data_IF_415536395250
#
_entry.id   IF_415536395250
#
_cell.length_a   1.000
_cell.length_b   1.000
_cell.length_c   1.000
_cell.angle_alpha   90.00
_cell.angle_beta   90.00
_cell.angle_gamma   90.00
#
_symmetry.space_group_name_H-M   'P 1'
#
loop_
_entity.id
_entity.type
_entity.pdbx_description
1 polymer ?
#
# COMPACT_ATOMS: atom_id res chain seq x y z
N UNK A 1 34.32 30.33 -29.09
CA UNK A 1 32.91 30.99 -28.43
C UNK A 1 31.59 30.11 -29.07
N UNK A 2 31.81 29.26 -29.98
CA UNK A 2 30.82 28.14 -30.88
C UNK A 2 30.39 27.17 -29.92
N UNK A 3 31.12 26.97 -28.65
CA UNK A 3 30.85 25.42 -27.75
C UNK A 3 29.89 25.68 -26.66
N UNK A 4 29.71 27.26 -26.45
CA UNK A 4 29.30 27.19 -24.93
C UNK A 4 27.33 27.64 -25.24
N UNK A 5 27.23 27.83 -26.70
CA UNK A 5 26.02 27.97 -27.18
C UNK A 5 25.57 26.82 -27.57
N UNK A 6 25.92 25.34 -27.79
CA UNK A 6 25.61 24.43 -28.07
C UNK A 6 25.00 23.39 -27.00
N UNK A 7 26.37 24.01 -25.64
CA UNK A 7 25.88 23.29 -24.39
C UNK A 7 24.34 23.44 -24.00
N UNK A 8 24.00 25.00 -23.88
CA UNK A 8 23.12 25.48 -23.93
C UNK A 8 21.54 24.82 -24.52
N UNK A 9 21.66 24.49 -25.69
CA UNK A 9 20.68 23.95 -26.41
C UNK A 9 20.36 22.78 -26.07
N UNK A 10 21.21 21.60 -25.78
CA UNK A 10 20.71 20.45 -25.39
C UNK A 10 20.56 20.40 -24.36
N UNK A 11 20.70 21.40 -23.19
CA UNK A 11 20.01 21.28 -21.45
C UNK A 11 19.10 21.50 -21.67
N UNK A 12 17.96 22.90 -22.88
CA UNK A 12 17.34 23.33 -23.00
C UNK A 12 16.84 22.58 -23.43
N UNK A 13 16.70 21.76 -24.92
CA UNK A 13 16.26 20.35 -25.24
C UNK A 13 15.31 19.25 -24.27
N UNK A 14 16.71 18.97 -23.17
CA UNK A 14 16.46 17.90 -22.37
C UNK A 14 15.52 18.34 -21.38
N UNK A 15 15.38 19.26 -21.14
CA UNK A 15 14.65 20.01 -20.11
C UNK A 15 13.14 19.92 -20.17
N UNK A 16 12.99 20.23 -22.14
CA UNK A 16 11.66 20.43 -22.33
C UNK A 16 10.90 18.96 -22.52
N UNK A 17 11.79 18.30 -23.14
CA UNK A 17 11.26 16.59 -23.15
C UNK A 17 10.81 15.89 -21.87
N UNK A 18 11.64 16.70 -20.34
CA UNK A 18 11.41 15.86 -19.39
C UNK A 18 9.87 16.73 -18.99
N UNK A 19 9.42 17.48 -19.43
CA UNK A 19 8.30 18.46 -18.82
C UNK A 19 7.38 17.48 -19.86
N UNK A 20 7.18 16.80 -20.52
CA UNK A 20 6.11 16.37 -21.71
C UNK A 20 5.94 14.90 -21.51
N UNK A 21 6.20 14.17 -20.11
CA UNK A 21 5.93 12.81 -19.41
C UNK A 21 4.51 12.79 -18.24
N UNK A 22 3.71 14.02 -18.48
CA UNK A 22 2.42 14.15 -18.02
C UNK A 22 1.16 13.99 -18.74
N UNK A 23 1.08 12.78 -18.93
CA UNK A 23 0.01 12.39 -19.97
C UNK A 23 -1.74 13.83 -19.41
N UNK A 24 -2.14 14.13 -20.39
CA UNK A 24 -3.15 15.28 -19.71
C UNK A 24 -4.00 14.12 -19.03
N UNK A 25 -4.51 14.62 -18.05
CA UNK A 25 -5.90 13.51 -17.53
C UNK A 25 -6.99 13.72 -18.54
N UNK A 26 -7.26 12.27 -18.80
CA UNK A 26 -9.12 11.89 -19.20
C UNK A 26 -9.55 12.83 -18.84
N UNK A 27 -11.30 13.28 -19.29
CA UNK A 27 -11.84 13.79 -18.92
C UNK A 27 -12.57 12.73 -17.84
N UNK A 28 -12.53 11.81 -17.91
CA UNK A 28 -13.28 10.51 -17.19
C UNK A 28 -12.44 10.64 -15.78
N UNK A 29 -10.94 10.56 -15.85
CA UNK A 29 -9.99 11.01 -14.77
C UNK A 29 -9.62 12.41 -14.07
N UNK A 30 -10.62 13.02 -14.43
CA UNK A 30 -11.25 14.39 -13.86
C UNK A 30 -12.23 14.01 -12.98
N UNK A 31 -13.23 13.86 -13.56
CA UNK A 31 -14.70 13.42 -13.20
C UNK A 31 -14.27 12.56 -11.94
N UNK A 32 -13.12 11.29 -12.20
CA UNK A 32 -13.50 10.64 -10.93
C UNK A 32 -12.12 11.29 -9.67
N UNK A 33 -11.72 11.91 -10.21
CA UNK A 33 -11.07 13.23 -9.21
C UNK A 33 -12.28 13.59 -8.47
N UNK A 34 -13.02 14.86 -8.88
CA UNK A 34 -13.92 15.51 -8.54
C UNK A 34 -15.19 14.51 -7.58
N UNK A 35 -15.07 13.80 -8.14
CA UNK A 35 -16.15 12.50 -7.54
C UNK A 35 -15.78 12.42 -6.07
N UNK A 36 -14.00 11.91 -6.22
CA UNK A 36 -13.60 11.64 -5.03
C UNK A 36 -13.87 12.75 -4.03
N UNK A 37 -12.82 14.10 -4.53
CA UNK A 37 -13.19 15.37 -3.58
C UNK A 37 -14.42 15.41 -3.14
N UNK A 38 -15.60 15.57 -3.47
CA UNK A 38 -17.17 15.53 -3.02
C UNK A 38 -17.31 14.80 -2.05
N UNK A 39 -16.85 13.34 -2.48
CA UNK A 39 -17.18 12.14 -1.17
C UNK A 39 -16.51 12.53 -0.23
N UNK A 40 -15.54 12.73 0.02
CA UNK A 40 -14.47 13.02 0.73
C UNK A 40 -14.68 14.24 1.80
N UNK A 41 -15.34 15.52 0.97
CA UNK A 41 -15.28 16.59 1.79
C UNK A 41 -16.97 16.53 2.48
N UNK A 42 -18.14 15.25 1.90
CA UNK A 42 -19.33 15.29 2.65
C UNK A 42 -18.76 13.97 3.40
N UNK A 43 -18.01 13.48 3.51
CA UNK A 43 -17.77 12.08 5.11
C UNK A 43 -18.87 12.86 6.18
N UNK A 44 -19.69 11.96 6.94
CA UNK A 44 -20.53 12.16 7.83
C UNK A 44 -18.83 11.82 8.75
N UNK A 45 -19.19 12.63 10.09
CA UNK A 45 -18.00 12.46 11.00
C UNK A 45 -17.97 10.85 12.23
N UNK A 46 -18.38 9.72 11.87
CA UNK A 46 -18.52 8.40 11.78
C UNK A 46 -17.94 7.68 10.64
N UNK A 47 -18.20 7.80 9.59
CA UNK A 47 -17.08 7.77 8.20
C UNK A 47 -16.52 8.06 7.92
N UNK A 48 -15.73 9.26 8.76
CA UNK A 48 -14.41 9.19 8.69
C UNK A 48 -13.25 9.12 9.77
N UNK A 49 -14.07 8.72 10.87
CA UNK A 49 -13.54 7.99 12.04
C UNK A 49 -13.48 6.58 11.53
N UNK A 50 -14.66 6.12 10.59
CA UNK A 50 -14.01 4.69 10.57
C UNK A 50 -13.07 4.51 8.97
N UNK A 51 -13.15 5.77 8.49
CA UNK A 51 -11.88 5.43 7.27
C UNK A 51 -10.35 5.56 8.09
N UNK A 52 -10.32 6.82 9.41
CA UNK A 52 -8.94 6.96 9.94
C UNK A 52 -8.60 5.16 10.66
N UNK A 53 -9.25 4.63 11.10
CA UNK A 53 -8.96 3.64 11.77
C UNK A 53 -9.09 2.83 10.87
N UNK A 54 -9.10 2.54 9.65
CA UNK A 54 -8.90 1.86 8.51
C UNK A 54 -7.26 2.19 8.07
N UNK A 55 -6.89 3.51 8.01
CA UNK A 55 -5.58 3.86 7.36
C UNK A 55 -4.97 3.73 8.44
N UNK A 56 -5.14 3.46 9.92
CA UNK A 56 -4.20 3.07 10.79
C UNK A 56 -4.10 1.35 11.07
N UNK A 57 -5.46 0.59 10.80
CA UNK A 57 -4.89 -0.85 10.29
C UNK A 57 -4.07 -1.03 9.40
N UNK A 58 -3.97 0.15 7.94
CA UNK A 58 -3.36 -0.59 7.08
C UNK A 58 -1.73 -0.32 7.76
N UNK A 59 -1.93 0.72 8.02
CA UNK A 59 0.18 0.90 8.35
C UNK A 59 0.70 0.32 9.39
N UNK A 60 -0.21 -0.76 10.56
CA UNK A 60 -0.01 -1.24 11.34
C UNK A 60 0.14 -3.18 10.58
N UNK A 61 -0.38 -3.20 9.62
CA UNK A 61 -0.26 -4.44 9.20
C UNK A 61 0.97 -4.06 7.94
N UNK A 62 0.74 -3.16 7.34
CA UNK A 62 2.02 -2.97 6.74
C UNK A 62 2.89 -3.20 7.23
N UNK A 63 3.41 -2.65 8.52
CA UNK A 63 5.31 -2.57 9.44
C UNK A 63 4.83 -3.90 9.65
N UNK A 64 3.93 -5.14 10.40
CA UNK A 64 4.21 -6.14 10.89
C UNK A 64 4.77 -7.12 9.41
N UNK A 65 4.17 -6.80 8.27
CA UNK A 65 4.44 -7.47 6.55
C UNK A 65 6.05 -7.24 6.46
N UNK A 66 6.47 -5.54 6.87
CA UNK A 66 7.62 -5.53 6.50
C UNK A 66 8.77 -6.17 7.15
N UNK A 67 8.15 -6.25 8.84
CA UNK A 67 9.07 -6.78 9.63
C UNK A 67 9.47 -8.49 9.59
N UNK A 68 8.06 -8.90 9.45
CA UNK A 68 8.23 -10.75 8.66
C UNK A 68 8.54 -11.08 7.82
N UNK A 69 8.25 -10.29 6.67
CA UNK A 69 9.10 -10.60 5.29
C UNK A 69 10.19 -10.24 4.92
N UNK A 70 10.43 -9.05 5.13
CA UNK A 70 11.97 -8.63 4.70
C UNK A 70 12.72 -8.34 6.41
N UNK A 71 12.74 -8.46 7.60
CA UNK A 71 12.98 -7.98 8.28
C UNK A 71 13.72 -6.75 8.48
N UNK A 72 12.55 -6.23 8.29
CA UNK A 72 12.89 -4.21 8.27
C UNK A 72 12.23 -3.64 10.01
N UNK A 73 13.06 -3.07 10.54
CA UNK A 73 12.67 -2.76 11.75
C UNK A 73 11.43 -1.30 11.83
N UNK A 74 11.43 -0.92 12.36
CA UNK A 74 10.12 0.73 11.92
C UNK A 74 11.40 1.73 11.87
N UNK A 75 12.90 1.46 12.53
CA UNK A 75 13.61 2.38 12.19
C UNK A 75 14.47 2.45 10.65
N UNK A 76 14.57 1.53 10.42
CA UNK A 76 15.08 0.93 9.27
C UNK A 76 13.67 1.57 7.90
N UNK A 77 12.51 1.46 8.70
CA UNK A 77 11.80 1.62 7.41
C UNK A 77 11.45 3.31 7.25
N UNK A 78 11.04 3.92 8.60
CA UNK A 78 11.27 5.22 9.09
C UNK A 78 12.44 5.73 7.72
N UNK A 79 13.12 5.84 7.65
CA UNK A 79 14.21 6.27 6.89
C UNK A 79 14.35 5.98 5.19
N UNK A 80 13.59 4.89 4.41
CA UNK A 80 13.49 5.02 3.04
C UNK A 80 12.61 5.82 2.85
N UNK A 81 12.85 6.34 1.23
CA UNK A 81 12.21 7.48 0.41
C UNK A 81 10.73 7.17 0.05
N UNK A 82 10.02 7.43 -0.17
CA UNK A 82 8.47 7.45 -0.68
C UNK A 82 8.25 6.27 -1.69
N UNK A 83 8.74 6.61 -2.61
CA UNK A 83 9.33 5.86 -4.12
C UNK A 83 9.66 4.47 -3.43
N UNK A 84 10.53 4.27 -2.49
CA UNK A 84 10.79 2.89 -2.14
C UNK A 84 9.18 2.14 -1.29
N UNK A 85 8.67 2.78 -0.49
CA UNK A 85 7.98 2.37 0.50
C UNK A 85 6.90 1.66 -0.15
N UNK A 86 6.54 2.81 -1.76
CA UNK A 86 5.79 2.53 -2.08
C UNK A 86 5.99 1.21 -3.40
N UNK A 87 6.98 0.62 -3.48
CA UNK A 87 7.44 -0.22 -4.50
C UNK A 87 7.61 -1.58 -3.39
N UNK A 88 7.35 -1.50 -1.48
CA UNK A 88 7.40 -2.44 -0.98
C UNK A 88 5.89 -2.57 -0.47
N UNK A 89 4.92 -1.77 -0.81
CA UNK A 89 3.62 -2.11 -0.92
C UNK A 89 3.38 -3.01 -1.96
N UNK A 90 3.98 -2.93 -3.61
CA UNK A 90 3.88 -3.43 -4.21
C UNK A 90 4.24 -5.09 -4.62
N UNK A 91 5.48 -5.05 -3.93
CA UNK A 91 5.99 -6.24 -3.31
C UNK A 91 5.37 -7.07 -2.25
N UNK A 92 4.71 -6.38 -1.54
CA UNK A 92 4.10 -7.13 -0.57
C UNK A 92 2.50 -7.96 -1.22
N UNK A 93 1.90 -6.76 -1.92
CA UNK A 93 0.56 -7.29 -2.00
C UNK A 93 0.69 -8.53 -3.61
N UNK A 94 1.50 -8.83 -4.06
CA UNK A 94 1.98 -9.64 -4.82
C UNK A 94 1.69 -10.52 -4.46
N UNK A 95 2.04 -11.14 -2.86
CA UNK A 95 1.81 -12.34 -2.09
C UNK A 95 0.73 -11.87 -1.31
N UNK A 96 0.25 -11.30 -1.16
CA UNK A 96 -0.94 -11.03 0.18
C UNK A 96 -2.24 -11.42 -0.86
N UNK A 97 -2.08 -11.32 -2.37
CA UNK A 97 -2.87 -11.57 -3.02
C UNK A 97 -3.49 -13.39 -2.97
N UNK A 98 -1.94 -13.59 -3.42
CA UNK A 98 -2.02 -15.52 -3.60
C UNK A 98 -2.41 -15.84 -1.70
N UNK A 99 -2.46 -15.88 -0.80
CA UNK A 99 -3.24 -15.88 0.74
C UNK A 99 -4.23 -15.57 0.39
N UNK A 100 -4.93 -14.43 0.08
CA UNK A 100 -6.29 -14.20 -0.11
C UNK A 100 -6.90 -15.03 -1.33
N UNK A 101 -6.24 -15.33 -1.76
CA UNK A 101 -7.20 -16.55 -3.04
C UNK A 101 -7.21 -17.48 -2.56
N UNK A 102 -6.32 -18.37 -1.76
CA UNK A 102 -6.11 -19.54 -0.96
C UNK A 102 -7.32 -19.38 -0.04
N UNK A 103 -7.86 -18.22 0.75
CA UNK A 103 -8.41 -18.38 1.99
C UNK A 103 -9.58 -18.37 1.28
N UNK A 104 -10.27 -17.49 0.10
CA UNK A 104 -11.40 -17.29 -0.34
C UNK A 104 -11.88 -18.91 -0.65
N UNK A 105 -10.84 -19.59 -1.29
CA UNK A 105 -11.58 -21.04 -2.09
C UNK A 105 -11.78 -21.82 -0.91
N UNK A 106 -11.10 -21.58 0.52
CA UNK A 106 -11.39 -22.80 1.62
C UNK A 106 -13.21 -22.43 1.60
N UNK A 107 -14.01 -21.31 1.64
CA UNK A 107 -14.76 -20.27 1.61
C UNK A 107 -16.27 -21.23 0.76
N UNK A 108 -15.48 -21.71 -0.62
CA UNK A 108 -16.32 -21.78 -1.42
C UNK A 108 -16.55 -23.58 -1.88
N UNK A 109 -15.80 -24.19 -0.68
CA UNK A 109 -16.03 -26.21 -0.78
C UNK A 109 -16.56 -26.11 0.10
N UNK A 110 -17.36 -26.94 -0.64
CA UNK A 110 -18.49 -27.63 0.26
C UNK A 110 -18.36 -28.96 1.28
N UNK A 111 -18.95 -28.91 2.65
CA UNK A 111 -18.03 -29.29 3.76
C UNK A 111 -17.45 -30.68 3.50
N UNK A 112 -17.76 -31.58 2.92
CA UNK A 112 -16.53 -32.61 2.49
C UNK A 112 -15.61 -32.50 1.97
N UNK A 113 -15.28 -31.71 0.97
CA UNK A 113 -14.39 -31.22 0.41
C UNK A 113 -13.38 -30.03 0.99
N UNK A 114 -14.29 -29.23 2.08
CA UNK A 114 -13.21 -28.42 3.20
C UNK A 114 -12.21 -29.77 4.34
N UNK A 115 -13.17 -30.67 4.47
CA UNK A 115 -11.50 -31.55 5.16
C UNK A 115 -10.41 -31.72 4.58
N UNK A 116 -10.05 -32.27 3.79
CA UNK A 116 -9.16 -32.43 2.39
C UNK A 116 -8.53 -31.23 2.14
N UNK A 117 -9.04 -30.44 1.69
CA UNK A 117 -8.43 -28.99 1.08
C UNK A 117 -8.06 -27.89 2.53
N UNK A 118 -8.59 -27.91 3.11
CA UNK A 118 -8.08 -27.17 4.51
C UNK A 118 -6.67 -27.76 5.12
N UNK A 119 -6.75 -29.31 5.00
CA UNK A 119 -5.00 -29.94 5.69
C UNK A 119 -4.42 -29.53 4.52
N UNK A 120 -4.70 -29.57 3.38
CA UNK A 120 -3.69 -29.44 2.68
C UNK A 120 -3.60 -27.96 2.70
N UNK A 121 -3.89 -26.68 2.44
CA UNK A 121 -3.94 -25.41 2.26
C UNK A 121 -3.19 -25.21 3.68
N UNK A 122 -3.38 -25.61 4.79
CA UNK A 122 -2.87 -25.16 5.84
C UNK A 122 -1.34 -25.65 5.84
N UNK A 123 -1.20 -26.96 5.37
CA UNK A 123 0.53 -27.71 5.43
C UNK A 123 1.02 -26.53 4.02
N UNK A 124 0.44 -26.04 3.01
CA UNK A 124 1.05 -25.08 2.10
C UNK A 124 1.44 -23.86 2.76
N UNK A 125 0.12 -23.39 3.86
CA UNK A 125 0.28 -22.41 5.00
C UNK A 125 1.51 -22.67 5.52
N UNK A 126 1.34 -23.54 6.39
CA UNK A 126 2.69 -23.50 7.35
C UNK A 126 4.10 -23.72 6.67
N UNK A 127 4.33 -23.83 5.25
CA UNK A 127 5.77 -23.95 4.76
C UNK A 127 5.88 -22.99 4.12
N UNK A 128 4.84 -21.70 4.21
CA UNK A 128 5.78 -19.91 4.21
C UNK A 128 5.96 -20.17 5.21
N UNK A 129 6.93 -18.84 5.91
CA UNK A 129 6.97 -18.32 6.98
C UNK A 129 6.58 -17.92 7.90
N UNK A 130 6.56 -18.65 9.41
CA UNK A 130 5.40 -18.53 10.07
C UNK A 130 4.84 -17.10 10.36
N UNK A 131 3.36 -17.26 10.67
CA UNK A 131 2.78 -16.03 10.83
C UNK A 131 2.85 -14.92 9.89
N UNK A 132 2.12 -14.78 9.25
CA UNK A 132 1.20 -13.55 8.63
C UNK A 132 -0.24 -13.82 7.37
N UNK A 133 -1.02 -15.22 8.07
CA UNK A 133 -2.05 -15.81 6.82
C UNK A 133 -2.94 -14.32 7.45
N UNK A 134 -3.19 -13.79 8.34
CA UNK A 134 -4.02 -12.78 8.95
C UNK A 134 -3.69 -11.56 8.76
N UNK A 135 -2.62 -11.08 9.15
CA UNK A 135 -1.98 -9.39 8.71
C UNK A 135 -1.72 -9.80 6.99
N UNK A 136 -1.35 -10.71 6.31
CA UNK A 136 -1.41 -10.34 5.13
C UNK A 136 -2.94 -10.34 4.54
N UNK A 137 -3.99 -11.27 4.88
CA UNK A 137 -5.40 -11.08 4.59
C UNK A 137 -5.69 -10.05 5.19
N UNK A 138 -5.85 -8.76 6.16
CA UNK A 138 -6.16 -7.55 7.06
C UNK A 138 -5.47 -6.95 6.29
N UNK A 139 -4.32 -6.57 5.72
CA UNK A 139 -3.37 -5.36 4.92
C UNK A 139 -4.40 -5.65 3.52
N UNK A 140 -4.24 -7.14 2.97
CA UNK A 140 -5.16 -6.88 1.14
C UNK A 140 -6.88 -6.31 1.54
N UNK A 141 -7.22 -6.81 2.41
CA UNK A 141 -8.80 -6.19 2.82
C UNK A 141 -8.92 -4.85 2.91
N UNK A 142 -7.66 -4.31 3.65
CA UNK A 142 -7.83 -3.08 4.24
C UNK A 142 -7.25 -2.24 3.11
N UNK A 143 -5.64 -2.50 2.30
CA UNK A 143 -5.91 -2.13 1.32
C UNK A 143 -6.69 -2.13 -0.10
N UNK A 144 -7.54 -3.11 -0.33
CA UNK A 144 -8.77 -2.54 -1.42
C UNK A 144 -9.64 -1.78 -0.76
N UNK A 145 -10.16 -1.29 0.49
CA UNK A 145 -10.94 -0.61 1.13
C UNK A 145 -10.45 0.92 0.58
N UNK A 146 -9.15 1.19 1.23
CA UNK A 146 -8.96 2.27 0.78
C UNK A 146 -8.51 2.91 -0.63
N UNK A 147 -8.06 1.88 -1.24
CA UNK A 147 -8.18 1.79 -2.79
C UNK A 147 -9.24 2.27 -3.51
N UNK A 148 -10.94 1.59 -2.65
CA UNK A 148 -11.99 1.89 -3.24
C UNK A 148 -12.35 3.31 -2.97
N UNK A 149 -11.60 3.70 -1.75
CA UNK A 149 -12.31 4.96 -1.11
C UNK A 149 -11.30 6.64 -1.42
N UNK A 150 -10.02 6.30 -1.37
CA UNK A 150 -9.29 7.11 -2.09
C UNK A 150 -8.28 7.07 -3.07
N UNK A 151 -8.28 5.89 -3.77
CA UNK A 151 -8.50 6.56 -5.35
C UNK A 151 -6.78 6.05 -5.28
N UNK A 152 -5.92 7.33 -6.18
CA UNK A 152 -4.62 6.88 -6.17
C UNK A 152 -3.71 7.07 -5.14
N UNK A 153 -4.56 7.76 -4.24
CA UNK A 153 -3.60 8.14 -3.03
C UNK A 153 -4.12 7.25 -1.61
N UNK A 154 -4.54 5.99 -2.12
CA UNK A 154 -5.07 4.74 -1.05
C UNK A 154 -3.38 4.38 -0.24
N UNK A 155 -2.49 5.26 -0.31
CA UNK A 155 -1.31 4.51 0.93
C UNK A 155 -1.43 5.73 1.75
N UNK A 156 -1.40 5.78 3.07
CA UNK A 156 -1.67 6.90 3.73
C UNK A 156 -0.36 6.82 4.52
N UNK A 157 0.47 7.71 3.55
CA UNK A 157 1.64 8.15 3.98
C UNK A 157 2.15 8.67 5.31
N UNK A 158 1.40 10.00 4.96
CA UNK A 158 1.37 10.81 6.28
C UNK A 158 1.22 10.19 7.62
N UNK A 159 0.38 9.28 7.64
CA UNK A 159 -0.40 8.25 8.89
C UNK A 159 0.67 7.20 8.78
N UNK A 160 1.41 6.54 8.19
CA UNK A 160 2.06 6.00 8.13
C UNK A 160 3.44 6.50 9.18
N UNK A 161 3.69 7.71 8.45
CA UNK A 161 5.10 8.63 8.99
C UNK A 161 5.03 8.53 10.62
N UNK A 162 3.63 9.42 10.43
CA UNK A 162 3.19 9.37 11.63
C UNK A 162 3.19 8.50 12.87
N UNK A 163 2.62 7.26 12.13
CA UNK A 163 2.83 5.58 13.03
C UNK A 163 4.61 5.35 13.66
N UNK A 164 5.13 5.76 12.83
CA UNK A 164 6.52 5.49 12.76
C UNK A 164 7.14 6.22 13.75
N UNK A 165 6.49 7.29 13.53
CA UNK A 165 7.46 8.58 14.67
C UNK A 165 6.64 8.15 16.18
N UNK A 166 5.50 7.62 16.16
CA UNK A 166 4.97 7.30 17.47
C UNK A 166 5.60 6.31 18.11
N UNK A 167 5.66 5.17 17.09
CA UNK A 167 6.82 3.65 17.55
C UNK A 167 8.48 4.19 18.27
N UNK A 168 8.81 4.95 16.92
CA UNK A 168 9.62 5.44 17.21
C UNK A 168 9.89 6.09 19.38
N UNK A 169 9.45 7.47 18.95
CA UNK A 169 9.41 7.85 20.55
C UNK A 169 9.09 6.92 21.59
N UNK A 170 7.89 6.23 21.83
CA UNK A 170 8.11 5.10 22.72
C UNK A 170 8.89 4.15 22.89
N UNK A 171 10.03 3.92 22.20
CA UNK A 171 11.34 2.92 22.38
C UNK A 171 12.61 3.98 22.98
N UNK A 172 12.24 5.24 22.85
CA UNK A 172 12.93 6.29 23.50
C UNK A 172 12.66 6.62 24.90
N UNK A 173 11.51 6.07 25.42
CA UNK A 173 11.21 6.60 26.37
C UNK A 173 11.19 5.97 27.89
N UNK A 174 11.92 4.33 27.57
CA UNK A 174 12.02 3.45 28.03
C UNK A 174 13.38 3.05 28.31
#
# INVERSE_FOLDING_TARGET
MAEQSLQLDILSESDTRRRNLVRPATPKEELLTELRRVKLSNLSSSQSARLADRQRSFCNNFLRLCYSRFGLSDSQISRFKDEHIIEMDNLLIGRARRIAYLRYLIYLVPIFGQIFLFEHIEHILKREPPLVGSDSWNYYVSRSFLKKNLGQDYLPMDELRATLKQKQAAIVSV
#
